data_IF_218241861814
#
_entry.id   IF_218241861814
#
_cell.length_a   1.000
_cell.length_b   1.000
_cell.length_c   1.000
_cell.angle_alpha   90.00
_cell.angle_beta   90.00
_cell.angle_gamma   90.00
#
_symmetry.space_group_name_H-M   'P 1'
#
loop_
_entity.id
_entity.type
_entity.pdbx_description
1 polymer ?
#
# COMPACT_ATOMS: atom_id res chain seq x y z
N UNK A 1 -32.26 25.18 15.69
CA UNK A 1 -31.90 23.89 15.97
C UNK A 1 -31.32 23.16 14.50
N UNK A 2 -31.93 23.87 13.24
CA UNK A 2 -30.54 23.13 12.24
C UNK A 2 -29.44 23.26 11.96
N UNK A 3 -28.80 24.89 12.42
CA UNK A 3 -27.54 25.21 12.29
C UNK A 3 -26.84 24.69 12.90
N UNK A 4 -27.24 24.64 14.29
CA UNK A 4 -26.26 23.66 15.51
C UNK A 4 -26.35 22.28 15.12
N UNK A 5 -27.07 21.23 14.58
CA UNK A 5 -26.74 20.44 14.07
C UNK A 5 -25.71 20.13 13.10
N UNK A 6 -25.83 20.90 12.14
CA UNK A 6 -25.37 20.92 11.26
C UNK A 6 -23.66 21.50 11.66
N UNK A 7 -23.41 22.51 12.27
CA UNK A 7 -22.36 22.54 13.16
C UNK A 7 -22.01 21.35 14.24
N UNK A 8 -22.56 20.33 14.11
CA UNK A 8 -22.02 19.37 15.27
C UNK A 8 -21.30 18.26 14.27
N UNK A 9 -22.54 17.85 12.78
CA UNK A 9 -22.03 17.11 12.15
C UNK A 9 -20.96 17.64 11.38
N UNK A 10 -20.23 18.86 11.06
CA UNK A 10 -19.51 19.53 10.61
C UNK A 10 -17.81 18.81 11.48
N UNK A 11 -18.19 19.15 12.88
CA UNK A 11 -17.11 18.55 14.02
C UNK A 11 -17.47 17.17 14.21
N UNK A 12 -18.06 16.65 14.35
CA UNK A 12 -17.84 14.76 14.21
C UNK A 12 -17.29 14.74 13.26
N UNK A 13 -17.37 15.16 11.55
CA UNK A 13 -16.68 14.78 10.48
C UNK A 13 -15.34 15.08 10.39
N UNK A 14 -15.18 16.42 11.12
CA UNK A 14 -13.39 17.07 11.10
C UNK A 14 -12.82 15.96 12.12
N UNK A 15 -13.45 15.78 13.30
CA UNK A 15 -12.82 14.80 14.16
C UNK A 15 -12.83 13.14 13.78
N UNK A 16 -13.42 12.62 13.20
CA UNK A 16 -13.65 11.25 11.80
C UNK A 16 -11.80 11.73 11.03
N UNK A 17 -12.18 12.46 10.26
CA UNK A 17 -11.07 12.37 9.52
C UNK A 17 -9.60 12.60 10.07
N UNK A 18 -9.55 13.46 11.46
CA UNK A 18 -8.52 13.31 12.10
C UNK A 18 -7.80 12.59 12.68
N UNK A 19 -9.04 11.56 13.19
CA UNK A 19 -8.64 10.14 13.67
C UNK A 19 -8.15 9.42 12.58
N UNK A 20 -8.15 9.28 11.52
CA UNK A 20 -7.96 8.36 10.54
C UNK A 20 -7.19 8.88 9.91
N UNK A 21 -6.82 9.83 9.26
CA UNK A 21 -5.38 10.26 9.15
C UNK A 21 -4.13 10.77 10.26
N UNK A 22 -4.30 10.93 11.32
CA UNK A 22 -3.19 10.81 12.66
C UNK A 22 -3.08 9.26 12.86
N UNK A 23 -3.74 8.19 12.64
CA UNK A 23 -3.40 7.23 12.89
C UNK A 23 -2.95 6.09 11.86
N UNK A 24 -3.75 6.73 10.52
CA UNK A 24 -2.31 6.10 9.31
C UNK A 24 -0.84 6.79 9.55
N UNK A 25 -1.03 8.33 10.39
CA UNK A 25 0.78 8.42 9.99
C UNK A 25 1.50 7.65 10.79
N UNK A 26 0.97 7.63 12.16
CA UNK A 26 1.38 6.87 13.33
C UNK A 26 1.63 5.43 12.64
N UNK A 27 0.38 5.06 12.55
CA UNK A 27 0.94 3.39 12.11
C UNK A 27 1.93 3.52 10.56
N UNK A 28 1.82 4.26 9.71
CA UNK A 28 2.87 4.08 8.62
C UNK A 28 3.96 4.52 9.08
N UNK A 29 4.18 5.59 10.16
CA UNK A 29 5.67 6.17 11.13
C UNK A 29 6.26 5.07 11.33
N UNK A 30 5.65 4.44 12.10
CA UNK A 30 5.49 3.14 12.93
C UNK A 30 6.44 2.00 12.29
N UNK A 31 5.60 2.03 11.23
CA UNK A 31 6.14 0.39 10.16
C UNK A 31 7.38 1.04 9.61
N UNK A 32 7.69 2.30 9.18
CA UNK A 32 8.84 2.78 8.74
C UNK A 32 9.97 2.68 9.19
N UNK A 33 9.55 2.68 10.64
CA UNK A 33 10.76 3.07 11.88
C UNK A 33 11.10 1.68 12.00
N UNK A 34 10.13 0.44 11.89
CA UNK A 34 10.56 -0.74 11.77
C UNK A 34 10.83 -1.27 10.63
N UNK A 35 10.86 -1.08 9.61
CA UNK A 35 11.58 -1.52 8.64
C UNK A 35 13.14 -0.98 8.35
N UNK A 36 13.23 0.02 8.74
CA UNK A 36 14.77 0.95 8.55
C UNK A 36 15.55 0.09 10.20
N UNK A 37 15.12 -0.25 11.03
CA UNK A 37 15.71 -0.99 11.85
C UNK A 37 15.80 -2.38 11.69
N UNK A 38 14.91 -3.48 11.21
CA UNK A 38 15.16 -4.59 10.40
C UNK A 38 16.12 -4.25 9.40
N UNK A 39 16.41 -3.37 8.45
CA UNK A 39 17.32 -3.20 7.47
C UNK A 39 18.73 -3.46 8.15
N UNK A 40 18.96 -2.71 9.02
CA UNK A 40 19.87 -2.17 10.11
C UNK A 40 20.23 -3.51 10.71
N UNK A 41 19.35 -4.75 11.82
CA UNK A 41 19.74 -5.70 12.10
C UNK A 41 19.71 -6.64 11.63
N UNK A 42 19.17 -6.73 10.13
CA UNK A 42 19.15 -8.27 9.24
C UNK A 42 20.38 -8.31 8.34
N UNK A 43 21.05 -7.19 7.64
CA UNK A 43 21.29 -6.90 6.48
C UNK A 43 21.03 -7.34 5.25
N UNK A 44 21.85 -7.44 4.10
CA UNK A 44 20.93 -6.68 2.87
C UNK A 44 20.45 -7.91 2.63
N UNK A 45 21.05 -9.42 2.67
CA UNK A 45 20.73 -10.77 1.90
C UNK A 45 19.08 -11.14 2.87
N UNK A 46 19.24 -10.81 4.16
CA UNK A 46 18.29 -11.30 5.17
C UNK A 46 17.24 -10.20 4.62
N UNK A 47 17.30 -9.29 4.95
CA UNK A 47 16.24 -8.05 4.32
C UNK A 47 15.50 -8.09 2.83
N UNK A 48 16.62 -8.92 1.93
CA UNK A 48 15.96 -9.07 0.76
C UNK A 48 14.81 -10.00 0.58
N UNK A 49 15.50 -11.31 1.40
CA UNK A 49 14.70 -12.58 1.51
C UNK A 49 12.93 -11.86 2.53
N UNK A 50 13.35 -11.58 3.90
CA UNK A 50 11.98 -11.14 3.94
C UNK A 50 11.19 -10.35 2.72
N UNK A 51 11.69 -8.92 2.41
CA UNK A 51 10.99 -8.42 1.47
C UNK A 51 10.23 -9.34 -0.41
N UNK A 52 10.88 -10.47 -0.19
CA UNK A 52 10.14 -10.99 -1.26
C UNK A 52 9.08 -11.96 -0.77
N UNK A 53 9.58 -12.56 0.84
CA UNK A 53 8.19 -13.23 0.82
C UNK A 53 6.95 -12.57 1.18
N UNK A 54 7.03 -11.58 1.76
CA UNK A 54 6.68 -10.75 2.19
C UNK A 54 5.35 -10.10 0.89
N UNK A 55 6.23 -9.73 0.09
CA UNK A 55 5.58 -9.43 -1.57
C UNK A 55 5.22 -10.62 -1.61
N UNK A 56 4.64 -11.70 -1.91
CA UNK A 56 4.37 -13.10 -2.42
C UNK A 56 3.15 -13.11 -1.46
N UNK A 57 3.65 -12.60 -0.04
CA UNK A 57 2.15 -12.79 1.05
C UNK A 57 1.56 -11.64 0.65
N UNK A 58 1.95 -10.31 0.19
CA UNK A 58 0.61 -9.57 0.14
C UNK A 58 0.37 -9.83 -1.02
N UNK A 59 0.82 -10.11 -2.69
CA UNK A 59 0.08 -10.39 -4.15
C UNK A 59 -1.11 -11.38 -3.62
N UNK A 60 -0.51 -12.73 -2.62
CA UNK A 60 -1.78 -13.94 -2.39
C UNK A 60 -2.94 -13.23 -1.83
N UNK A 61 -2.47 -12.18 -0.44
CA UNK A 61 -3.86 -11.72 0.42
C UNK A 61 -4.70 -10.93 -0.72
N UNK A 62 -3.93 -9.88 -1.65
CA UNK A 62 -4.66 -9.47 -2.38
C UNK A 62 -5.90 -10.23 -3.20
N UNK A 63 -4.98 -11.18 -3.95
CA UNK A 63 -5.95 -12.31 -4.64
C UNK A 63 -6.89 -12.84 -4.09
N UNK A 64 -6.36 -12.75 -2.98
CA UNK A 64 -7.61 -13.53 -2.18
C UNK A 64 -8.73 -12.94 -1.54
N UNK A 65 -8.54 -11.44 -1.62
CA UNK A 65 -9.54 -10.48 -1.17
C UNK A 65 -10.70 -10.11 -1.84
N UNK A 66 -10.72 -10.52 -3.38
CA UNK A 66 -11.75 -10.26 -4.77
C UNK A 66 -12.29 -9.18 -4.33
N UNK A 67 -11.30 -7.99 -3.87
CA UNK A 67 -11.88 -6.91 -4.24
C UNK A 67 -13.16 -6.79 -2.97
N UNK A 68 -13.02 -7.14 -2.06
CA UNK A 68 -14.04 -6.89 -1.29
C UNK A 68 -13.97 -6.25 0.23
N UNK A 69 -12.24 -5.77 0.32
CA UNK A 69 -11.98 -4.57 0.74
C UNK A 69 -12.61 -3.29 0.51
N UNK A 70 -12.46 -3.08 -0.47
CA UNK A 70 -13.71 -2.01 -1.26
C UNK A 70 -15.12 -2.16 -0.77
N UNK A 71 -15.62 -3.24 -1.73
CA UNK A 71 -16.57 -3.51 -1.72
C UNK A 71 -17.81 -3.40 -0.20
N UNK A 72 -16.95 -4.38 0.89
CA UNK A 72 -17.12 -3.70 2.42
C UNK A 72 -17.12 -2.61 2.91
N UNK A 73 -16.80 -1.68 2.81
CA UNK A 73 -16.84 -0.47 2.89
C UNK A 73 -17.31 0.16 2.79
N UNK A 74 -17.72 0.43 1.36
CA UNK A 74 -19.03 0.73 0.64
C UNK A 74 -20.51 0.26 1.56
N UNK A 75 -20.70 -0.86 1.06
CA UNK A 75 -21.75 -1.05 1.45
C UNK A 75 -22.28 -1.47 2.91
N UNK A 76 -21.34 -1.31 3.45
CA UNK A 76 -21.30 -1.48 5.41
C UNK A 76 -22.00 0.27 5.41
N UNK A 77 -21.09 0.90 4.66
CA UNK A 77 -21.66 2.80 5.02
C UNK A 77 -23.49 2.80 4.61
N UNK A 78 -23.36 2.02 3.37
CA UNK A 78 -24.35 1.83 2.99
C UNK A 78 -26.08 1.32 4.05
N UNK A 79 -25.62 0.78 5.00
CA UNK A 79 -25.99 0.14 5.61
C UNK A 79 -26.74 -1.34 5.56
N UNK A 80 -26.18 -1.95 4.44
CA UNK A 80 -25.99 -3.12 3.77
C UNK A 80 -25.49 -3.95 4.48
N UNK A 81 -26.03 -5.45 4.99
CA UNK A 81 -25.41 -6.22 5.76
C UNK A 81 -24.26 -7.41 5.06
N UNK A 82 -23.92 -6.85 4.01
CA UNK A 82 -23.16 -7.87 3.32
C UNK A 82 -21.84 -8.71 4.05
N UNK A 83 -21.66 -8.23 5.13
CA UNK A 83 -20.21 -9.00 5.44
C UNK A 83 -20.27 -10.48 6.05
N UNK A 84 -21.51 -11.42 6.47
CA UNK A 84 -20.90 -12.34 6.61
C UNK A 84 -20.96 -13.28 5.32
N UNK A 85 -21.50 -13.02 4.06
CA UNK A 85 -21.42 -13.97 2.85
C UNK A 85 -19.63 -13.23 2.15
N UNK A 86 -19.17 -12.27 2.48
CA UNK A 86 -17.83 -11.84 2.13
C UNK A 86 -16.73 -12.45 3.16
N UNK A 87 -16.94 -12.45 4.70
CA UNK A 87 -16.11 -12.81 5.23
C UNK A 87 -15.62 -14.47 5.30
N UNK A 88 -17.23 -15.14 4.98
CA UNK A 88 -16.77 -16.28 3.87
C UNK A 88 -16.16 -16.72 2.96
N UNK A 89 -16.67 -16.40 2.03
CA UNK A 89 -15.77 -16.17 0.84
C UNK A 89 -14.03 -16.15 0.62
N UNK A 90 -14.00 -14.86 1.47
CA UNK A 90 -12.82 -14.28 1.48
C UNK A 90 -11.98 -15.36 2.38
N UNK A 91 -12.21 -15.55 3.33
CA UNK A 91 -11.42 -16.73 4.33
C UNK A 91 -11.63 -18.20 3.71
N UNK A 92 -12.29 -18.44 2.21
CA UNK A 92 -12.08 -19.91 1.87
C UNK A 92 -11.19 -19.45 0.77
N UNK A 93 -11.31 -18.14 0.39
CA UNK A 93 -9.98 -17.75 -1.26
C UNK A 93 -8.48 -17.81 -0.14
N UNK A 94 -8.87 -17.26 0.80
CA UNK A 94 -7.35 -16.96 1.69
C UNK A 94 -6.82 -18.51 1.85
N UNK A 95 -7.66 -19.31 2.55
CA UNK A 95 -7.50 -20.46 2.92
C UNK A 95 -6.61 -21.81 2.13
N UNK A 96 -7.41 -21.42 0.76
CA UNK A 96 -7.20 -21.66 -1.01
C UNK A 96 -5.94 -21.67 -1.21
N UNK A 97 -5.63 -19.99 -1.68
CA UNK A 97 -4.01 -19.49 -1.85
C UNK A 97 -3.17 -19.91 -0.62
N UNK A 98 -3.55 -20.30 0.58
CA UNK A 98 -2.93 -20.42 1.47
C UNK A 98 -1.91 -21.53 0.78
N UNK A 99 -3.26 -22.92 1.39
CA UNK A 99 -2.71 -23.88 0.85
C UNK A 99 -1.52 -23.86 -0.42
N UNK A 100 -2.08 -23.33 -1.63
CA UNK A 100 -1.37 -23.22 -3.07
C UNK A 100 0.21 -22.84 -2.33
N UNK A 101 0.32 -21.36 -1.87
CA UNK A 101 1.13 -21.06 -1.39
C UNK A 101 2.23 -21.96 -0.91
N UNK A 102 1.63 -22.74 0.50
CA UNK A 102 2.37 -23.76 1.15
C UNK A 102 2.79 -24.65 0.42
N UNK A 103 2.65 -25.57 -0.48
CA UNK A 103 2.96 -26.64 -1.45
C UNK A 103 3.97 -25.79 -2.01
N UNK A 104 3.72 -24.66 -2.86
CA UNK A 104 4.55 -24.06 -3.98
C UNK A 104 5.84 -23.99 -3.10
N UNK A 105 5.61 -23.00 -2.18
CA UNK A 105 6.81 -22.91 -1.14
C UNK A 105 7.59 -23.87 -0.05
N UNK A 106 7.30 -25.06 -0.39
CA UNK A 106 7.93 -26.18 0.16
C UNK A 106 7.72 -25.88 1.58
N UNK A 107 6.61 -25.83 1.96
CA UNK A 107 6.01 -26.06 3.70
C UNK A 107 6.15 -24.73 4.20
N UNK A 108 6.39 -23.71 3.95
CA UNK A 108 6.41 -22.40 4.54
C UNK A 108 5.17 -22.02 5.12
N UNK A 109 4.67 -22.24 5.99
CA UNK A 109 3.51 -22.00 7.38
C UNK A 109 3.52 -20.54 7.04
N UNK A 110 4.55 -19.70 7.20
CA UNK A 110 4.42 -18.16 7.74
C UNK A 110 4.07 -17.86 7.08
N UNK A 111 4.05 -17.88 5.32
CA UNK A 111 3.63 -16.56 4.60
C UNK A 111 2.01 -17.39 4.24
N UNK A 112 1.81 -18.66 4.44
CA UNK A 112 0.44 -18.91 4.59
C UNK A 112 -0.81 -18.56 5.59
N UNK A 113 -0.03 -18.25 6.66
CA UNK A 113 -0.65 -17.43 8.24
C UNK A 113 -0.80 -16.07 7.83
N UNK A 114 0.30 -15.62 7.08
CA UNK A 114 0.07 -14.27 6.63
C UNK A 114 -0.62 -13.49 6.03
N UNK A 115 -1.56 -14.82 4.94
CA UNK A 115 -2.13 -14.82 3.81
C UNK A 115 -3.78 -14.24 4.50
N UNK A 116 -3.63 -15.42 5.48
CA UNK A 116 -5.14 -15.50 6.19
C UNK A 116 -5.02 -14.47 6.81
N UNK A 117 -4.77 -13.88 7.89
CA UNK A 117 -4.36 -13.19 8.93
C UNK A 117 -4.31 -11.73 8.27
N UNK A 118 -3.68 -11.00 7.04
CA UNK A 118 -3.83 -10.27 6.74
C UNK A 118 -5.37 -10.06 5.74
N UNK A 119 -5.97 -11.25 5.33
CA UNK A 119 -7.21 -11.16 4.82
C UNK A 119 -8.47 -10.52 5.47
N UNK A 120 -8.19 -11.41 6.83
CA UNK A 120 -9.38 -11.48 8.01
C UNK A 120 -8.96 -9.36 8.38
N UNK A 121 -7.67 -8.75 9.01
CA UNK A 121 -7.31 -7.79 8.86
C UNK A 121 -8.11 -6.35 8.51
N UNK A 122 -7.53 -6.65 6.99
CA UNK A 122 -8.49 -5.61 5.85
C UNK A 122 -9.41 -5.72 5.86
N UNK A 123 -10.67 -6.83 6.10
CA UNK A 123 -11.62 -7.13 5.74
C UNK A 123 -12.81 -6.06 6.99
N UNK A 124 -12.07 -6.41 8.70
CA UNK A 124 -12.16 -5.45 9.49
C UNK A 124 -11.99 -4.24 9.23
N UNK A 125 -11.05 -3.65 9.06
CA UNK A 125 -10.71 -2.66 8.88
C UNK A 125 -11.19 -1.45 8.04
N UNK A 126 -11.78 -2.38 6.96
CA UNK A 126 -12.53 -1.73 5.76
C UNK A 126 -13.91 -1.84 6.34
N UNK A 127 -14.38 -2.35 7.29
CA UNK A 127 -15.91 -3.03 7.75
C UNK A 127 -15.79 -1.44 8.88
N UNK A 128 -15.49 -1.76 9.39
CA UNK A 128 -14.96 -0.20 10.44
C UNK A 128 -14.87 1.04 9.85
N UNK A 129 -14.17 1.16 8.67
CA UNK A 129 -14.58 2.61 7.93
C UNK A 129 -15.61 2.69 7.20
N UNK A 130 -16.24 1.71 6.81
CA UNK A 130 -17.65 1.75 6.39
C UNK A 130 -18.56 1.98 7.43
N UNK A 131 -18.68 1.68 8.37
CA UNK A 131 -19.65 1.72 9.59
C UNK A 131 -19.08 2.99 10.35
N UNK A 132 -18.26 3.83 10.21
CA UNK A 132 -17.63 5.20 10.36
C UNK A 132 -16.64 4.96 11.93
N UNK A 133 -17.07 3.76 12.42
CA UNK A 133 -16.16 3.62 13.33
C UNK A 133 -14.28 4.14 13.43
N UNK A 134 -14.42 5.06 13.61
CA UNK A 134 -12.82 5.74 13.09
C UNK A 134 -11.99 5.41 14.26
N UNK A 135 -12.96 5.27 15.39
CA UNK A 135 -11.95 5.47 16.95
C UNK A 135 -11.49 3.64 16.77
N UNK A 136 -12.24 3.03 16.56
CA UNK A 136 -11.59 1.48 16.49
C UNK A 136 -10.69 0.92 15.61
N UNK A 137 -11.18 1.49 14.25
CA UNK A 137 -10.07 1.73 13.28
C UNK A 137 -8.36 2.27 13.69
N UNK A 138 -8.58 2.99 14.23
CA UNK A 138 -7.52 3.77 14.57
C UNK A 138 -6.65 3.10 15.53
N UNK A 139 -7.44 2.51 16.64
CA UNK A 139 -7.29 1.56 17.78
C UNK A 139 -6.50 -0.06 17.26
N UNK A 140 -6.97 -0.41 16.23
CA UNK A 140 -7.20 -1.87 15.60
C UNK A 140 -5.57 -1.18 14.66
N UNK A 141 -5.48 -0.24 13.68
CA UNK A 141 -4.36 -0.15 12.94
C UNK A 141 -3.27 0.04 13.84
N UNK A 142 -3.28 0.73 14.98
CA UNK A 142 -1.92 1.54 15.64
C UNK A 142 -1.33 -0.18 17.07
N UNK A 143 -2.96 -0.68 17.29
CA UNK A 143 -2.13 -1.78 18.28
C UNK A 143 -1.67 -3.05 17.13
N UNK A 144 -1.85 -3.49 16.30
CA UNK A 144 -1.31 -4.12 15.14
C UNK A 144 -0.18 -4.22 14.71
N UNK A 145 0.24 -2.57 14.77
CA UNK A 145 1.68 -2.20 14.21
C UNK A 145 2.38 -2.44 15.81
N UNK A 146 2.08 -2.59 16.61
CA UNK A 146 2.93 -2.52 17.83
C UNK A 146 2.72 -4.33 18.18
N UNK A 147 2.23 -4.94 18.07
CA UNK A 147 2.11 -6.03 18.16
C UNK A 147 3.01 -6.43 17.13
N UNK A 148 3.17 -6.08 15.63
CA UNK A 148 3.90 -6.71 14.78
C UNK A 148 5.43 -6.54 14.93
N UNK A 149 5.53 -4.97 15.67
CA UNK A 149 7.33 -4.53 15.91
C UNK A 149 7.89 -5.38 17.20
N UNK A 150 6.87 -5.43 18.38
CA UNK A 150 7.56 -6.72 19.10
C UNK A 150 7.36 -7.89 19.03
N UNK A 151 6.59 -8.68 18.53
CA UNK A 151 6.77 -10.17 17.96
C UNK A 151 7.60 -10.48 16.87
N UNK A 152 7.94 -9.66 15.75
CA UNK A 152 8.95 -9.86 14.74
C UNK A 152 10.27 -9.77 15.27
N UNK A 153 10.20 -8.65 15.67
CA UNK A 153 12.05 -8.07 16.62
C UNK A 153 12.16 -9.14 17.44
N UNK A 154 11.09 -9.77 18.23
CA UNK A 154 11.94 -10.93 19.37
C UNK A 154 11.58 -12.33 18.76
N UNK A 155 11.04 -12.47 17.53
CA UNK A 155 10.77 -13.55 17.16
C UNK A 155 11.90 -13.79 15.71
N UNK A 156 12.60 -12.81 15.26
CA UNK A 156 13.94 -12.97 14.48
C UNK A 156 15.20 -12.99 15.70
N UNK A 157 15.29 -12.83 16.79
CA UNK A 157 15.95 -13.18 17.68
C UNK A 157 16.12 -14.49 18.47
N UNK A 158 14.85 -15.39 18.27
CA UNK A 158 14.64 -16.95 18.25
C UNK A 158 14.57 -17.65 17.12
N UNK A 159 14.05 -17.38 16.50
CA UNK A 159 14.34 -18.20 14.85
C UNK A 159 14.34 -17.52 13.87
N UNK A 160 15.54 -16.41 13.77
CA UNK A 160 15.58 -16.15 12.64
C UNK A 160 14.75 -15.16 11.47
N UNK A 161 14.83 -15.46 10.51
CA UNK A 161 14.21 -14.94 9.55
C UNK A 161 12.79 -14.90 9.34
N UNK A 162 12.32 -15.87 9.65
CA UNK A 162 10.87 -16.66 9.29
C UNK A 162 10.63 -16.29 10.61
N UNK A 163 10.71 -16.09 11.69
CA UNK A 163 10.27 -15.15 13.13
C UNK A 163 9.86 -13.86 12.03
N UNK A 164 10.49 -12.91 11.70
CA UNK A 164 10.41 -12.03 11.41
C UNK A 164 8.77 -11.63 10.38
N UNK A 165 8.74 -12.92 9.48
CA UNK A 165 7.21 -13.15 8.84
C UNK A 165 5.81 -13.74 9.82
N UNK A 166 6.29 -14.67 10.55
CA UNK A 166 5.57 -15.34 11.98
C UNK A 166 5.33 -14.50 12.45
N UNK A 167 6.14 -12.99 13.47
CA UNK A 167 5.83 -12.41 13.88
C UNK A 167 4.57 -11.08 13.15
N UNK A 168 4.65 -10.97 12.08
CA UNK A 168 3.90 -10.28 11.45
C UNK A 168 2.65 -10.72 11.11
N UNK A 169 2.54 -12.27 11.06
CA UNK A 169 1.57 -13.05 10.75
C UNK A 169 0.61 -12.99 11.78
N UNK A 170 0.93 -13.49 13.15
CA UNK A 170 0.47 -13.44 14.33
C UNK A 170 0.16 -12.23 14.75
N UNK A 171 -0.15 -11.26 14.51
CA UNK A 171 -0.09 -10.04 14.78
C UNK A 171 -1.36 -9.27 14.19
N UNK A 172 -1.76 -10.29 13.37
CA UNK A 172 -3.35 -10.12 12.38
C UNK A 172 -4.11 -11.25 13.20
N UNK A 173 -3.38 -12.08 14.21
CA UNK A 173 -4.85 -12.78 14.67
C UNK A 173 -5.65 -12.62 15.76
N UNK A 174 -4.98 -11.46 16.61
CA UNK A 174 -6.01 -11.00 17.50
C UNK A 174 -7.54 -10.50 16.95
N UNK A 175 -7.32 -10.08 15.52
CA UNK A 175 -8.15 -9.66 15.11
C UNK A 175 -9.19 -10.57 14.86
N UNK A 176 -9.02 -11.76 14.33
CA UNK A 176 -9.94 -12.75 14.01
C UNK A 176 -11.20 -12.92 14.99
N UNK A 177 -10.89 -12.61 16.43
CA UNK A 177 -12.71 -12.61 17.09
C UNK A 177 -13.13 -11.85 16.75
N UNK A 178 -13.46 -10.95 16.03
CA UNK A 178 -13.94 -9.93 15.46
C UNK A 178 -14.73 -10.64 14.56
N UNK A 179 -15.01 -11.35 13.69
CA UNK A 179 -15.34 -11.94 12.77
C UNK A 179 -15.91 -13.09 12.81
N UNK A 180 -15.49 -14.13 14.03
CA UNK A 180 -16.20 -15.13 14.76
C UNK A 180 -18.12 -14.55 15.29
N UNK A 181 -17.31 -13.29 16.08
CA UNK A 181 -18.76 -12.66 16.64
C UNK A 181 -19.95 -12.25 15.51
N UNK A 182 -19.30 -11.92 14.32
CA UNK A 182 -20.54 -11.52 13.27
C UNK A 182 -21.27 -12.97 12.44
N UNK A 183 -20.54 -13.65 12.51
CA UNK A 183 -21.09 -14.94 12.09
C UNK A 183 -22.38 -15.44 12.98
N UNK A 184 -22.08 -15.47 14.32
CA UNK A 184 -22.95 -15.73 15.37
C UNK A 184 -24.64 -16.21 15.67
N UNK A 185 -25.17 -15.13 14.37
CA UNK A 185 -26.68 -14.62 14.54
C UNK A 185 -27.22 -13.95 13.02
N UNK A 186 -26.40 -14.35 11.76
CA UNK A 186 -26.83 -13.61 10.74
C UNK A 186 -26.91 -14.66 9.71
N UNK A 187 -27.86 -14.88 8.96
CA UNK A 187 -28.53 -15.43 7.65
C UNK A 187 -27.19 -14.98 6.26
N UNK A 188 -26.80 -15.83 5.76
CA UNK A 188 -25.65 -16.09 4.80
C UNK A 188 -26.78 -15.61 3.58
N UNK A 189 -26.39 -14.79 2.83
CA UNK A 189 -27.54 -14.25 1.82
C UNK A 189 -26.59 -13.50 0.49
N UNK A 190 -26.30 -14.79 -0.18
CA UNK A 190 -25.30 -14.78 -1.55
C UNK A 190 -26.04 -13.78 -2.37
N UNK A 191 -27.14 -13.72 -2.41
CA UNK A 191 -27.82 -13.02 -3.69
C UNK A 191 -26.95 -11.24 -3.80
N UNK A 192 -27.23 -10.72 -2.04
CA UNK A 192 -26.19 -9.60 -2.01
C UNK A 192 -25.21 -9.53 -2.87
N UNK A 193 -24.40 -10.79 -2.96
CA UNK A 193 -23.27 -10.10 -4.03
C UNK A 193 -22.69 -10.35 -5.55
N UNK A 194 -23.90 -11.32 -5.41
CA UNK A 194 -24.75 -11.66 -6.96
C UNK A 194 -25.37 -10.06 -7.56
N UNK A 195 -25.87 -9.63 -7.00
CA UNK A 195 -26.23 -8.54 -7.22
C UNK A 195 -25.01 -7.01 -7.70
N UNK A 196 -24.10 -7.53 -7.18
CA UNK A 196 -23.45 -6.63 -7.07
C UNK A 196 -21.58 -6.96 -7.60
N UNK A 197 -21.59 -7.87 -8.38
CA UNK A 197 -20.60 -8.75 -9.11
C UNK A 197 -20.10 -7.77 -9.87
N UNK A 198 -20.82 -6.58 -10.50
CA UNK A 198 -19.82 -5.65 -11.61
C UNK A 198 -19.42 -5.31 -10.25
N UNK A 199 -19.37 -4.46 -9.17
CA UNK A 199 -18.73 -3.35 -8.61
C UNK A 199 -17.95 -4.27 -7.59
N UNK A 200 -17.53 -5.35 -7.50
CA UNK A 200 -17.01 -6.11 -6.88
C UNK A 200 -15.67 -6.78 -7.82
N UNK A 201 -15.99 -7.31 -9.33
CA UNK A 201 -15.14 -7.52 -10.10
C UNK A 201 -14.47 -6.06 -10.55
N UNK A 202 -14.99 -4.64 -10.68
CA UNK A 202 -13.98 -3.55 -11.04
C UNK A 202 -13.26 -3.11 -9.42
N UNK A 203 -13.35 -3.39 -8.64
CA UNK A 203 -12.91 -3.26 -7.20
C UNK A 203 -11.56 -4.03 -7.30
N UNK A 204 -11.83 -5.27 -7.61
CA UNK A 204 -10.39 -6.64 -7.62
C UNK A 204 -9.74 -6.27 -8.91
N UNK A 205 -10.16 -5.83 -9.81
CA UNK A 205 -9.27 -5.19 -11.38
C UNK A 205 -8.53 -3.88 -10.33
N UNK A 206 -9.12 -3.48 -9.85
CA UNK A 206 -8.38 -2.15 -9.47
C UNK A 206 -7.33 -2.61 -8.14
N UNK A 207 -7.69 -3.70 -7.31
CA UNK A 207 -6.96 -4.01 -5.97
C UNK A 207 -5.54 -4.37 -6.77
N UNK A 208 -5.91 -5.43 -7.77
CA UNK A 208 -4.79 -6.40 -8.62
C UNK A 208 -3.83 -5.54 -8.97
N UNK A 209 -4.41 -4.31 -10.38
CA UNK A 209 -3.29 -3.15 -10.53
C UNK A 209 -2.46 -2.46 -9.83
N UNK A 210 -3.28 -1.94 -8.52
CA UNK A 210 -2.19 -1.08 -7.42
C UNK A 210 -1.63 -2.40 -7.11
N UNK A 211 -1.70 -3.47 -6.79
CA UNK A 211 -0.45 -4.55 -5.54
C UNK A 211 1.00 -5.25 -6.76
N UNK A 212 0.27 -5.33 -8.17
CA UNK A 212 1.26 -5.54 -9.07
C UNK A 212 2.08 -4.15 -9.64
N UNK A 213 1.76 -2.85 -9.35
CA UNK A 213 2.67 -1.71 -9.27
C UNK A 213 3.57 -2.04 -8.21
N UNK A 214 2.97 -2.01 -7.14
CA UNK A 214 3.86 -1.90 -5.78
C UNK A 214 4.57 -2.77 -5.42
N UNK A 215 4.80 -4.15 -6.18
CA UNK A 215 4.89 -5.71 -5.06
C UNK A 215 5.57 -6.50 -6.08
N UNK A 216 5.60 -6.33 -7.63
CA UNK A 216 5.82 -7.71 -8.38
C UNK A 216 7.44 -6.80 -8.80
N UNK A 217 8.10 -6.18 -8.70
CA UNK A 217 9.33 -5.45 -8.95
C UNK A 217 10.31 -6.61 -8.11
N UNK A 218 9.27 -7.15 -6.59
CA UNK A 218 11.02 -7.53 -5.89
C UNK A 218 10.44 -9.33 -6.35
N UNK A 219 9.60 -9.41 -6.72
CA UNK A 219 9.35 -10.66 -7.47
C UNK A 219 10.04 -10.97 -8.79
N UNK A 220 10.45 -9.88 -9.25
CA UNK A 220 11.62 -10.45 -10.66
C UNK A 220 12.58 -9.99 -10.30
N UNK A 221 13.05 -8.87 -9.16
CA UNK A 221 14.40 -9.25 -9.16
C UNK A 221 15.27 -9.99 -8.44
N UNK A 222 14.35 -10.45 -7.36
CA UNK A 222 15.38 -11.77 -6.50
C UNK A 222 15.53 -12.80 -7.17
N UNK A 223 15.05 -13.54 -8.25
CA UNK A 223 15.21 -14.35 -9.34
C UNK A 223 16.38 -13.49 -10.16
N UNK A 224 16.17 -12.66 -10.47
CA UNK A 224 17.38 -11.80 -11.47
C UNK A 224 18.71 -11.77 -11.18
N UNK A 225 18.81 -10.93 -9.65
CA UNK A 225 19.84 -10.94 -9.02
C UNK A 225 20.27 -11.10 -7.60
N UNK A 226 19.15 -11.45 -7.74
CA UNK A 226 20.17 -12.36 -5.90
C UNK A 226 19.24 -11.36 -5.08
N UNK A 227 18.97 -12.06 -3.68
CA UNK A 227 18.39 -11.50 -2.47
C UNK A 227 19.09 -10.12 -1.60
N UNK A 228 20.15 -10.27 -1.94
CA UNK A 228 21.68 -9.29 -1.34
C UNK A 228 21.81 -7.91 -1.89
N UNK A 229 20.95 -7.97 -3.54
CA UNK A 229 20.98 -7.13 -4.46
C UNK A 229 19.66 -6.57 -3.60
N UNK A 230 18.43 -7.53 -4.03
CA UNK A 230 16.42 -6.77 -3.87
C UNK A 230 17.01 -6.06 -2.35
N UNK A 231 17.54 -6.14 -1.12
CA UNK A 231 17.80 -6.03 -0.12
C UNK A 231 18.05 -4.62 -0.28
N UNK A 232 19.21 -3.64 -1.08
CA UNK A 232 20.06 -2.79 -0.91
C UNK A 232 18.44 -1.92 -2.27
N UNK A 233 17.89 -2.40 -3.32
CA UNK A 233 16.75 -2.52 -4.14
C UNK A 233 15.45 -1.62 -2.95
N UNK A 234 15.27 -2.73 -1.98
CA UNK A 234 14.35 -2.46 -1.15
C UNK A 234 14.20 -1.57 0.10
N UNK A 235 15.62 -1.13 0.69
CA UNK A 235 15.68 0.25 1.42
C UNK A 235 15.84 1.19 0.46
N UNK A 236 16.36 1.23 -0.95
CA UNK A 236 15.56 2.47 -1.57
C UNK A 236 14.14 2.64 -1.60
N UNK A 237 13.43 1.69 -2.02
CA UNK A 237 11.94 1.86 -1.85
C UNK A 237 11.69 1.99 -0.98
N UNK A 238 12.19 1.81 0.74
CA UNK A 238 11.43 2.33 1.98
C UNK A 238 12.09 3.74 2.29
N UNK A 239 12.77 4.57 1.34
CA UNK A 239 13.36 5.90 1.49
C UNK A 239 12.25 6.24 0.32
N UNK A 240 12.16 5.89 -0.69
CA UNK A 240 10.99 6.59 -1.66
C UNK A 240 9.40 6.38 -0.93
N UNK A 241 8.60 5.31 -0.03
CA UNK A 241 7.76 5.60 0.56
C UNK A 241 7.70 6.41 1.87
N UNK A 242 8.46 7.09 2.09
CA UNK A 242 8.77 7.88 3.14
C UNK A 242 8.49 9.46 2.32
N UNK A 243 9.40 9.53 1.62
CA UNK A 243 9.10 11.05 0.56
C UNK A 243 7.51 10.62 -0.13
N UNK A 244 6.98 9.85 -0.56
CA UNK A 244 5.66 9.49 -0.84
C UNK A 244 4.77 9.87 0.40
N UNK A 245 4.81 9.94 1.63
CA UNK A 245 4.43 10.63 2.65
C UNK A 245 3.42 12.20 2.39
N UNK A 246 4.44 13.20 1.68
CA UNK A 246 4.05 14.70 1.63
C UNK A 246 2.94 14.00 0.52
N UNK A 247 3.25 13.88 -0.86
CA UNK A 247 2.46 13.97 -2.11
C UNK A 247 1.06 13.26 -1.22
N UNK A 248 0.75 12.15 -0.65
CA UNK A 248 -0.19 11.66 -0.38
C UNK A 248 -0.84 12.52 0.62
N UNK A 249 -0.65 12.61 1.69
CA UNK A 249 -1.10 13.49 2.38
C UNK A 249 -1.81 15.10 1.57
N UNK A 250 -1.32 15.79 0.58
CA UNK A 250 -1.52 16.65 0.13
C UNK A 250 -2.89 16.38 -1.06
N UNK A 251 -3.00 14.49 -1.46
CA UNK A 251 -4.01 14.30 -2.76
C UNK A 251 -5.33 14.33 -1.46
N UNK A 252 -4.90 13.57 -0.19
CA UNK A 252 -6.28 14.25 0.38
C UNK A 252 -6.84 15.33 0.75
N UNK A 253 -5.87 16.03 1.02
CA UNK A 253 -6.73 17.62 0.84
C UNK A 253 -7.11 18.32 -0.26
N UNK A 254 -6.33 17.82 -1.43
CA UNK A 254 -6.63 18.46 -2.49
C UNK A 254 -8.08 17.93 -3.29
N UNK A 255 -8.17 16.59 -2.98
CA UNK A 255 -9.26 15.39 -3.64
C UNK A 255 -10.68 16.58 -3.29
N UNK A 256 -10.90 16.84 -2.15
CA UNK A 256 -12.44 17.41 -1.96
C UNK A 256 -12.90 18.90 -2.28
N UNK A 257 -11.33 19.56 -2.26
CA UNK A 257 -11.60 20.83 -3.02
C UNK A 257 -11.52 20.97 -4.12
N UNK A 258 -10.37 20.04 -5.38
CA UNK A 258 -10.84 19.42 -7.04
C UNK A 258 -12.38 18.86 -6.88
N UNK A 259 -12.81 18.55 -6.06
CA UNK A 259 -14.64 17.85 -6.30
C UNK A 259 -15.46 18.75 -6.03
N UNK A 260 -15.09 20.36 -5.52
CA UNK A 260 -15.98 21.34 -5.54
C UNK A 260 -15.46 22.58 -6.57
N UNK A 261 -14.54 22.10 -7.43
CA UNK A 261 -13.93 23.14 -8.32
C UNK A 261 -12.83 24.22 -7.75
N UNK A 262 -12.62 23.87 -6.22
CA UNK A 262 -12.13 25.15 -5.91
C UNK A 262 -10.07 24.85 -6.15
N UNK A 263 -9.65 24.83 -7.48
CA UNK A 263 -8.67 24.47 -7.54
C UNK A 263 -7.63 25.77 -6.42
N UNK A 264 -6.47 24.84 -6.26
CA UNK A 264 -5.87 25.96 -5.67
C UNK A 264 -4.44 25.86 -6.57
N UNK A 265 -3.86 26.36 -7.05
CA UNK A 265 -2.98 26.14 -8.28
C UNK A 265 -1.49 26.96 -7.40
N UNK A 266 -1.47 27.95 -6.85
CA UNK A 266 -0.17 28.01 -5.66
C UNK A 266 0.03 26.72 -4.96
N UNK A 267 -0.88 25.93 -4.60
CA UNK A 267 -0.92 25.01 -3.45
C UNK A 267 0.14 23.76 -4.70
N UNK A 268 -0.54 23.49 -5.41
CA UNK A 268 -0.19 22.55 -6.45
C UNK A 268 1.26 22.38 -7.10
N UNK A 269 1.45 24.05 -7.01
CA UNK A 269 2.86 24.30 -7.46
C UNK A 269 3.68 24.22 -5.98
N UNK A 270 3.79 24.91 -5.09
CA UNK A 270 3.97 24.47 -3.33
C UNK A 270 4.53 23.11 -3.86
N UNK A 271 3.54 22.14 -3.50
CA UNK A 271 4.15 20.56 -3.29
C UNK A 271 5.03 20.07 -4.65
N UNK A 272 4.66 20.58 -6.08
CA UNK A 272 5.60 19.93 -7.01
C UNK A 272 7.04 20.40 -6.59
N UNK A 273 7.49 21.95 -6.17
CA UNK A 273 8.53 22.58 -5.57
C UNK A 273 9.13 21.70 -4.14
N UNK A 274 8.62 21.01 -3.62
CA UNK A 274 8.51 20.36 -2.04
C UNK A 274 9.24 19.20 -2.72
N UNK A 275 8.44 18.32 -3.39
CA UNK A 275 9.73 17.10 -4.41
C UNK A 275 10.73 17.17 -4.68
N UNK A 276 10.95 18.46 -5.07
CA UNK A 276 11.79 18.67 -5.78
C UNK A 276 13.45 18.78 -5.08
N UNK A 277 12.50 20.04 -3.90
CA UNK A 277 13.72 19.51 -2.45
C UNK A 277 13.35 18.48 -2.23
N UNK A 278 13.42 17.29 -1.79
CA UNK A 278 13.11 16.61 -1.55
C UNK A 278 14.05 15.26 -2.25
N UNK A 279 13.76 15.51 -3.62
CA UNK A 279 14.87 14.66 -4.64
C UNK A 279 16.26 15.22 -4.42
N UNK A 280 16.64 16.76 -4.37
CA UNK A 280 18.00 16.90 -4.77
C UNK A 280 18.55 16.84 -2.68
N UNK A 281 17.95 16.93 -1.61
CA UNK A 281 18.34 16.22 -0.17
C UNK A 281 18.34 15.36 -0.31
N UNK A 282 17.60 14.56 -0.82
CA UNK A 282 17.92 12.43 -0.57
C UNK A 282 19.10 12.68 -1.62
N UNK A 283 19.25 13.01 -3.08
CA UNK A 283 20.28 13.57 -3.72
C UNK A 283 21.71 13.03 -3.20
N UNK A 284 21.81 14.03 -2.49
CA UNK A 284 23.10 15.26 -1.61
C UNK A 284 23.09 14.06 -0.49
N UNK A 285 22.08 14.05 0.44
CA UNK A 285 22.11 13.48 1.75
C UNK A 285 22.45 11.53 1.58
N UNK A 286 22.18 11.30 0.28
CA UNK A 286 22.21 9.42 0.55
C UNK A 286 23.81 8.91 0.49
N UNK A 287 24.78 9.40 -0.07
CA UNK A 287 26.28 8.90 0.00
C UNK A 287 26.85 9.11 1.25
N UNK A 288 26.42 10.09 2.06
CA UNK A 288 25.88 10.47 3.81
C UNK A 288 25.73 9.85 4.44
N UNK A 289 24.41 9.69 4.78
CA UNK A 289 23.70 8.43 5.25
C UNK A 289 23.40 7.50 5.40
N UNK A 290 23.73 6.41 3.97
CA UNK A 290 23.62 5.18 4.21
C UNK A 290 24.53 4.60 4.41
N UNK A 291 26.26 4.93 4.19
CA UNK A 291 26.73 4.20 5.08
C UNK A 291 27.33 4.52 6.34
N UNK A 292 27.06 6.01 6.88
CA UNK A 292 26.69 5.80 8.37
C UNK A 292 26.14 5.05 9.29
N UNK A 293 24.10 4.79 8.33
CA UNK A 293 23.25 4.21 9.26
C UNK A 293 23.09 2.76 8.92
N UNK A 294 23.52 2.30 7.48
CA UNK A 294 23.38 1.34 7.21
C UNK A 294 24.81 0.53 5.82
N UNK A 295 25.80 0.20 6.85
CA UNK A 295 26.51 0.48 6.32
C UNK A 295 27.01 -0.98 5.05
N UNK A 296 26.16 -2.08 5.35
CA UNK A 296 25.88 -2.73 4.38
C UNK A 296 25.14 -2.55 2.95
N UNK A 297 24.70 -1.37 3.39
CA UNK A 297 23.38 -1.05 2.07
C UNK A 297 24.19 -0.15 1.15
N UNK A 298 25.51 -0.07 0.92
CA UNK A 298 26.30 1.19 -0.13
C UNK A 298 25.77 1.41 -1.58
N UNK A 299 25.05 -0.25 -1.70
CA UNK A 299 24.40 -0.28 -3.31
C UNK A 299 23.42 0.38 -3.27
N UNK A 300 22.32 0.59 -2.29
CA UNK A 300 20.95 1.22 -2.57
C UNK A 300 21.67 2.58 -2.27
N UNK A 301 22.56 3.13 -2.51
CA UNK A 301 22.86 4.71 -2.76
C UNK A 301 22.23 5.16 -3.88
N UNK A 302 23.00 4.69 -5.13
CA UNK A 302 22.42 5.08 -6.55
C UNK A 302 20.63 4.83 -6.60
N UNK A 303 20.77 3.72 -6.03
CA UNK A 303 18.88 3.45 -6.29
C UNK A 303 18.35 4.51 -5.16
N UNK A 304 18.66 4.87 -4.42
CA UNK A 304 18.19 5.79 -3.36
C UNK A 304 18.15 6.96 -4.46
N UNK A 305 19.05 7.40 -5.08
CA UNK A 305 19.58 8.91 -5.98
C UNK A 305 17.97 8.69 -6.92
N UNK A 306 17.79 7.66 -8.08
CA UNK A 306 17.26 7.33 -8.77
C UNK A 306 15.90 7.24 -8.44
N UNK A 307 15.29 6.78 -7.84
CA UNK A 307 14.35 6.50 -6.68
C UNK A 307 13.64 7.73 -6.36
N UNK A 308 14.54 8.88 -5.94
CA UNK A 308 14.29 10.07 -5.43
C UNK A 308 13.77 10.96 -6.77
N UNK A 309 14.79 10.73 -7.48
CA UNK A 309 13.91 11.32 -8.90
C UNK A 309 12.58 10.93 -9.40
N UNK A 310 12.15 9.92 -9.02
CA UNK A 310 10.66 9.45 -9.39
C UNK A 310 9.29 9.62 -8.52
N UNK A 311 9.86 10.72 -7.39
CA UNK A 311 9.47 11.40 -6.65
C UNK A 311 8.62 12.63 -7.51
N UNK A 312 8.92 12.83 -8.18
CA UNK A 312 8.49 14.06 -9.03
C UNK A 312 7.49 14.22 -10.14
N UNK A 313 7.66 12.47 -10.70
CA UNK A 313 6.28 12.22 -11.27
C UNK A 313 5.39 11.48 -10.68
N UNK A 314 5.88 11.30 -9.52
CA UNK A 314 4.88 10.57 -8.85
C UNK A 314 3.49 11.64 -8.31
N UNK A 315 4.57 12.84 -7.84
CA UNK A 315 3.90 14.21 -7.37
C UNK A 315 2.77 14.74 -8.12
N UNK A 316 3.18 14.65 -9.76
CA UNK A 316 2.63 15.25 -10.74
C UNK A 316 1.36 14.07 -10.80
N UNK A 317 1.80 12.91 -10.97
CA UNK A 317 0.28 12.08 -11.07
C UNK A 317 -0.25 12.18 -10.00
N UNK A 318 0.09 12.20 -8.80
CA UNK A 318 -1.03 12.67 -7.77
C UNK A 318 -1.82 13.26 -7.55
N UNK A 319 -1.09 14.32 -7.62
CA UNK A 319 -2.07 16.01 -8.03
C UNK A 319 -2.96 15.88 -9.38
N UNK A 320 -2.87 14.95 -10.08
CA UNK A 320 -3.37 15.18 -11.48
C UNK A 320 -4.86 13.70 -11.15
N UNK A 321 -4.75 12.53 -10.24
CA UNK A 321 -5.35 11.78 -10.07
C UNK A 321 -6.60 12.31 -8.84
N UNK A 322 -6.30 13.42 -8.34
CA UNK A 322 -6.90 14.84 -7.25
C UNK A 322 -7.96 15.22 -8.18
N UNK A 323 -7.47 15.65 -9.08
CA UNK A 323 -7.99 16.42 -9.97
C UNK A 323 -9.25 15.45 -11.05
N UNK A 324 -9.01 14.57 -11.35
CA UNK A 324 -9.73 13.15 -12.26
C UNK A 324 -10.22 12.71 -11.65
N UNK A 325 -10.60 12.25 -10.13
CA UNK A 325 -10.96 11.82 -9.39
C UNK A 325 -12.19 12.94 -8.68
N UNK A 326 -12.01 13.96 -8.77
CA UNK A 326 -13.06 15.33 -8.29
C UNK A 326 -13.57 15.46 -9.10
N UNK A 327 -13.52 15.22 -10.35
CA UNK A 327 -14.09 15.50 -12.25
C UNK A 327 -15.07 14.22 -12.45
N UNK A 328 -15.00 13.14 -11.47
CA UNK A 328 -15.70 11.86 -12.05
C UNK A 328 -14.92 11.39 -13.31
N UNK A 329 -13.91 11.35 -13.32
CA UNK A 329 -13.07 11.09 -14.62
C UNK A 329 -12.02 10.01 -14.61
N UNK A 330 -12.23 8.85 -13.50
CA UNK A 330 -11.55 7.63 -13.13
C UNK A 330 -11.24 6.76 -14.09
N UNK A 331 -11.59 6.83 -14.98
CA UNK A 331 -10.91 6.12 -16.80
C UNK A 331 -9.51 6.35 -16.85
N UNK A 332 -9.47 7.79 -16.88
CA UNK A 332 -8.46 8.07 -17.24
C UNK A 332 -7.55 7.56 -16.14
N UNK A 333 -7.05 7.42 -14.99
CA UNK A 333 -6.69 7.14 -13.72
C UNK A 333 -6.06 5.64 -14.05
N UNK A 334 -7.47 5.22 -14.67
CA UNK A 334 -7.09 3.85 -14.41
C UNK A 334 -6.04 3.41 -15.59
N UNK A 335 -6.52 4.29 -16.69
CA UNK A 335 -5.57 3.75 -17.96
C UNK A 335 -4.01 4.12 -17.77
N UNK A 336 -4.10 5.39 -17.03
CA UNK A 336 -2.59 5.64 -16.51
C UNK A 336 -2.21 4.73 -15.75
N UNK A 337 -2.83 4.11 -14.66
CA UNK A 337 -2.30 3.08 -14.00
C UNK A 337 -1.70 1.75 -14.78
N UNK A 338 -2.31 1.86 -15.87
CA UNK A 338 -2.39 0.44 -17.51
C UNK A 338 -0.94 0.84 -17.34
N UNK A 339 -0.52 1.85 -17.82
CA UNK A 339 0.60 2.45 -18.72
C UNK A 339 1.63 2.29 -17.55
N UNK A 340 1.60 2.71 -16.51
CA UNK A 340 2.15 2.59 -15.47
C UNK A 340 3.17 1.10 -15.53
N UNK A 341 1.98 0.11 -15.14
CA UNK A 341 2.47 -1.61 -15.08
C UNK A 341 3.17 -2.04 -16.83
N UNK A 342 2.59 -1.72 -17.10
CA UNK A 342 3.12 -2.12 -18.62
C UNK A 342 4.19 -1.33 -19.00
N UNK A 343 4.54 -0.15 -18.74
CA UNK A 343 6.33 0.45 -18.63
C UNK A 343 7.47 -0.27 -17.89
N UNK A 344 6.26 -0.01 -16.56
CA UNK A 344 7.26 -0.65 -15.33
C UNK A 344 7.95 -2.11 -15.31
N UNK A 345 7.05 -3.33 -15.79
CA UNK A 345 7.31 -4.60 -15.21
C UNK A 345 8.35 -4.83 -16.78
N UNK A 346 8.22 -4.37 -17.98
CA UNK A 346 9.02 -5.08 -18.87
C UNK A 346 10.30 -3.98 -18.96
N UNK A 347 10.12 -3.01 -18.55
CA UNK A 347 11.76 -1.73 -18.32
C UNK A 347 12.80 -2.49 -17.02
N UNK A 348 12.15 -2.96 -15.94
CA UNK A 348 12.55 -3.55 -14.48
C UNK A 348 13.75 -4.82 -14.86
N UNK A 349 12.52 -5.85 -16.00
CA UNK A 349 13.34 -6.97 -16.09
C UNK A 349 14.35 -6.35 -17.05
N UNK A 350 14.17 -5.90 -18.30
CA UNK A 350 15.16 -5.93 -19.02
C UNK A 350 16.55 -5.40 -18.53
N UNK A 351 16.13 -3.71 -18.12
CA UNK A 351 17.07 -2.96 -17.57
C UNK A 351 17.90 -3.30 -16.31
N UNK A 352 17.24 -4.32 -15.67
CA UNK A 352 17.78 -5.27 -14.52
C UNK A 352 19.05 -6.37 -15.22
N UNK A 353 18.78 -6.69 -16.20
CA UNK A 353 19.97 -7.57 -17.14
C UNK A 353 21.36 -6.78 -17.20
N UNK A 354 20.49 -5.63 -17.74
CA UNK A 354 21.90 -4.71 -18.14
C UNK A 354 22.64 -3.97 -17.05
N UNK A 355 21.97 -3.23 -16.30
CA UNK A 355 22.22 -2.04 -15.20
C UNK A 355 22.19 -3.09 -13.52
N UNK A 356 21.77 -3.92 -13.21
CA UNK A 356 21.55 -4.20 -12.17
C UNK A 356 20.14 -4.01 -11.40
N UNK A 357 20.52 -3.24 -10.15
CA UNK A 357 19.61 -2.95 -9.11
C UNK A 357 19.34 -1.42 -9.61
N UNK A 358 20.07 -0.45 -10.40
CA UNK A 358 19.62 0.65 -10.77
C UNK A 358 19.13 0.41 -11.92
N UNK A 359 19.02 -0.51 -12.87
CA UNK A 359 18.37 -0.72 -13.87
C UNK A 359 16.76 -1.20 -13.56
N UNK A 360 16.64 -2.01 -12.19
CA UNK A 360 15.33 -1.50 -11.75
C UNK A 360 14.90 -0.47 -11.21
N UNK A 361 15.79 0.30 -10.57
CA UNK A 361 15.26 1.91 -10.14
C UNK A 361 14.98 2.63 -11.44
N UNK A 362 15.39 2.24 -12.29
CA UNK A 362 15.12 3.01 -13.55
C UNK A 362 14.26 2.61 -14.34
N UNK A 363 13.42 1.38 -13.78
CA UNK A 363 12.29 0.95 -14.85
C UNK A 363 10.81 1.42 -13.92
N UNK A 364 11.16 1.59 -12.48
CA UNK A 364 9.88 2.64 -11.87
C UNK A 364 10.02 3.75 -11.84
N UNK A 365 10.81 4.22 -12.16
CA UNK A 365 11.10 5.80 -12.94
C UNK A 365 10.50 6.22 -14.33
N UNK A 366 10.95 4.88 -15.38
CA UNK A 366 9.95 4.98 -16.60
C UNK A 366 8.46 4.95 -16.62
N UNK A 367 8.60 3.81 -15.69
CA UNK A 367 6.76 3.52 -15.17
C UNK A 367 6.13 4.89 -14.98
N UNK A 368 6.45 5.45 -13.68
CA UNK A 368 5.87 6.85 -13.11
C UNK A 368 5.38 7.89 -14.27
N UNK A 369 6.83 8.51 -14.91
CA UNK A 369 7.06 9.12 -15.62
C UNK A 369 6.51 8.67 -17.02
N UNK A 370 6.35 7.96 -17.53
CA UNK A 370 4.63 7.15 -18.30
C UNK A 370 3.79 7.81 -17.80
N UNK A 371 3.27 7.63 -16.52
CA UNK A 371 2.17 7.84 -16.26
C UNK A 371 1.53 8.77 -15.91
N UNK A 372 3.13 9.89 -15.32
CA UNK A 372 2.46 11.22 -15.34
C UNK A 372 2.46 12.09 -16.86
N UNK A 373 3.38 11.35 -17.51
CA UNK A 373 2.96 12.17 -18.97
C UNK A 373 1.53 11.83 -20.10
N UNK A 374 1.47 10.77 -19.87
CA UNK A 374 0.00 10.43 -20.22
C UNK A 374 -1.00 11.43 -19.32
N UNK A 375 -0.96 11.51 -18.16
CA UNK A 375 -2.09 11.97 -17.40
C UNK A 375 -2.17 13.91 -17.66
N UNK A 376 -0.76 14.53 -18.12
CA UNK A 376 -0.51 15.56 -18.26
C UNK A 376 -1.04 15.95 -19.56
N UNK A 377 -0.89 15.55 -20.42
CA UNK A 377 -1.80 15.11 -22.11
C UNK A 377 -3.13 14.78 -22.01
N UNK A 378 -3.63 14.25 -21.12
CA UNK A 378 -4.95 14.47 -21.13
C UNK A 378 -5.47 15.28 -20.27
N UNK A 379 -4.96 16.02 -19.46
CA UNK A 379 -5.74 16.77 -18.83
C UNK A 379 -5.31 18.34 -19.76
N UNK A 380 -4.49 18.36 -20.69
CA UNK A 380 -4.16 19.70 -21.23
C UNK A 380 -5.90 19.50 -22.84
N UNK A 381 -5.73 18.23 -23.21
CA UNK A 381 -6.79 18.23 -24.06
C UNK A 381 -7.83 18.09 -23.43
N UNK A 382 -7.85 17.54 -22.32
CA UNK A 382 -9.57 17.70 -21.55
C UNK A 382 -9.88 19.34 -20.69
N UNK A 383 -8.93 20.21 -20.92
CA UNK A 383 -9.46 21.68 -20.82
C UNK A 383 -9.70 22.69 -22.21
N UNK A 384 -9.43 22.05 -23.44
CA UNK A 384 -10.03 22.63 -24.88
C UNK A 384 -11.36 22.26 -24.68
#
# INVERSE_FOLDING_TARGET
MKILETIKTLYQNFKGLTTIGVATIVSNGLGGLFWFYMASLMGTEAYGQVSYFIAIGIIGSRISLLGFGNTIMVYSAKGVKIQPPIYLIAIISSVITSLILFFVFLYDAEISLYVIGFVIFSLITSDLLGRKQYRSYAKYLISQKIILIILSVSLYHLIGLNGVILGIAISFLPYSFVIFKEFRNVKIDFSLIRNRAKFITNSYANDLTGVFGGYLDKLLIAPILGFALLGNYQLGIQFMLVFEIIPIMFYQYLLPKDARNESNTNLKKAIMLISVILCIVAIILSPVVIPILFPEFTEAVPVIQILSIAIIPFTATTILTSKFFGNEKTRFVLIGSVILVSVQVPSIIGLSLLYGINGAAIGVLLGLTCQAIYLIFIDKISQK
#
